data_IF_748847738637
#
_entry.id   IF_748847738637
#
_cell.length_a   1.000
_cell.length_b   1.000
_cell.length_c   1.000
_cell.angle_alpha   90.00
_cell.angle_beta   90.00
_cell.angle_gamma   90.00
#
_symmetry.space_group_name_H-M   'P 1'
#
loop_
_entity.id
_entity.type
_entity.pdbx_description
1 polymer ?
#
# COMPACT_ATOMS: atom_id res chain seq x y z
N UNK A 1 -1.11 -6.10 -20.14
CA UNK A 1 -1.62 -6.51 -18.90
C UNK A 1 -1.33 -5.55 -17.95
N UNK A 2 -2.95 -5.60 -17.09
CA UNK A 2 -2.55 -4.30 -16.40
C UNK A 2 -1.44 -4.67 -15.00
N UNK A 3 -0.49 -4.00 -14.37
CA UNK A 3 0.41 -4.10 -13.80
C UNK A 3 -0.13 -3.77 -12.14
N UNK A 4 -0.46 -5.09 -11.43
CA UNK A 4 -1.04 -4.91 -10.23
C UNK A 4 0.24 -4.90 -9.65
N UNK A 5 -0.12 -3.74 -8.61
CA UNK A 5 0.91 -2.88 -7.26
C UNK A 5 0.09 -3.75 -6.40
N UNK A 6 0.98 -4.26 -5.21
CA UNK A 6 0.75 -5.05 -4.15
C UNK A 6 1.58 -4.47 -3.39
N UNK A 7 0.49 -4.24 -2.05
CA UNK A 7 0.80 -3.60 -1.14
C UNK A 7 0.70 -4.37 0.48
N UNK A 8 2.00 -4.60 0.85
CA UNK A 8 1.35 -5.47 2.59
C UNK A 8 1.55 -4.03 3.20
N UNK A 9 0.41 -4.20 4.13
CA UNK A 9 0.64 -3.78 5.99
C UNK A 9 1.31 -3.87 6.78
N UNK A 10 2.11 -3.38 7.23
CA UNK A 10 2.96 -4.00 8.47
C UNK A 10 2.65 -3.86 9.74
N UNK A 11 1.21 -3.50 9.60
CA UNK A 11 0.58 -3.36 11.29
C UNK A 11 -0.10 -4.52 11.13
N UNK A 12 -0.91 -5.52 10.43
CA UNK A 12 -1.57 -6.02 10.28
C UNK A 12 -1.27 -7.63 9.21
N UNK A 13 -0.20 -7.22 8.87
CA UNK A 13 0.63 -8.29 7.37
C UNK A 13 -0.84 -8.25 6.63
N UNK A 14 -1.92 -7.43 6.17
CA UNK A 14 -2.68 -7.91 5.07
C UNK A 14 -2.07 -7.30 3.98
N UNK A 15 -2.63 -8.20 2.76
CA UNK A 15 -2.07 -8.05 1.54
C UNK A 15 -3.02 -7.19 0.52
N UNK A 16 -2.95 -6.41 -0.34
CA UNK A 16 -4.41 -5.95 -1.27
C UNK A 16 -3.24 -5.30 -2.43
N UNK A 17 -3.89 -5.76 -3.64
CA UNK A 17 -3.46 -5.28 -5.23
C UNK A 17 -4.36 -4.36 -5.44
N UNK A 18 -3.56 -3.15 -6.16
CA UNK A 18 -4.37 -2.10 -6.81
C UNK A 18 -3.99 -2.06 -8.70
N UNK A 19 -4.68 -1.33 -9.04
CA UNK A 19 -4.62 -1.48 -10.63
C UNK A 19 -3.33 -0.03 -10.83
N UNK A 20 -3.09 0.60 -10.08
CA UNK A 20 -1.66 1.62 -10.00
C UNK A 20 -1.17 1.98 -8.41
N UNK A 21 0.14 2.74 -9.05
CA UNK A 21 0.40 2.65 -7.83
C UNK A 21 -0.12 3.99 -7.11
N UNK A 22 -0.88 4.94 -7.63
CA UNK A 22 -1.81 5.78 -6.92
C UNK A 22 -2.91 5.23 -6.22
N UNK A 23 -3.73 4.29 -6.53
CA UNK A 23 -5.07 3.79 -5.94
C UNK A 23 -4.33 2.82 -5.20
N UNK A 24 -2.78 2.27 -5.09
CA UNK A 24 -2.22 1.27 -3.90
C UNK A 24 -1.65 2.48 -2.73
N UNK A 25 -1.33 3.55 -2.79
CA UNK A 25 -1.17 4.39 -1.86
C UNK A 25 -2.44 4.74 -1.19
N UNK A 26 -3.48 5.49 -2.29
CA UNK A 26 -4.75 5.66 -1.53
C UNK A 26 -5.47 4.54 -0.58
N UNK A 27 -5.41 3.24 -1.03
CA UNK A 27 -5.84 2.04 -0.33
C UNK A 27 -4.84 1.74 0.84
N UNK A 28 -3.95 2.06 0.72
CA UNK A 28 -3.02 2.31 2.15
C UNK A 28 -3.23 3.31 3.20
N UNK A 29 -3.45 4.25 2.38
CA UNK A 29 -4.14 5.31 3.72
C UNK A 29 -5.37 5.00 4.22
N UNK A 30 -6.40 4.73 3.50
CA UNK A 30 -8.07 4.53 3.63
C UNK A 30 -7.54 2.93 5.02
N UNK A 31 -7.08 2.04 4.29
CA UNK A 31 -6.70 0.95 5.26
C UNK A 31 -5.80 1.26 7.03
N UNK A 32 -5.22 2.32 6.63
CA UNK A 32 -4.31 2.54 8.35
C UNK A 32 -5.77 3.92 8.87
N UNK A 33 -6.08 4.19 8.23
CA UNK A 33 -7.36 4.89 9.31
C UNK A 33 -8.22 4.25 9.52
N UNK A 34 -8.58 3.11 8.04
CA UNK A 34 -9.93 2.78 8.69
C UNK A 34 -10.07 1.44 9.36
N UNK A 35 -8.87 0.83 9.71
CA UNK A 35 -8.37 -0.90 10.14
C UNK A 35 -7.51 -0.55 11.39
N UNK A 36 -6.77 0.78 11.51
CA UNK A 36 -5.63 0.98 12.33
C UNK A 36 -5.82 2.53 13.15
N UNK A 37 -6.82 3.13 13.17
CA UNK A 37 -7.27 4.74 13.35
C UNK A 37 -5.97 5.45 13.21
N UNK A 38 -5.06 4.94 12.33
CA UNK A 38 -3.54 5.82 11.95
C UNK A 38 -3.91 6.48 10.69
N UNK A 39 -3.26 7.25 10.40
CA UNK A 39 -3.14 8.36 9.64
C UNK A 39 -1.65 8.04 8.80
N UNK A 40 -1.60 7.33 7.56
CA UNK A 40 -0.67 7.58 6.67
C UNK A 40 0.06 9.11 5.86
N UNK A 41 0.84 9.29 5.47
CA UNK A 41 1.31 10.33 4.74
C UNK A 41 1.38 9.51 3.85
N UNK A 42 1.18 10.48 2.24
CA UNK A 42 1.77 10.39 0.90
C UNK A 42 2.77 9.38 0.75
N UNK A 43 3.87 9.80 1.32
CA UNK A 43 4.92 9.72 1.35
C UNK A 43 5.33 8.32 1.89
N UNK A 44 4.39 8.24 3.43
CA UNK A 44 4.84 6.85 4.05
C UNK A 44 3.80 5.74 3.42
N UNK A 45 3.18 6.08 2.23
CA UNK A 45 2.05 4.98 1.74
C UNK A 45 3.18 5.21 0.55
N UNK A 46 3.50 5.50 -0.21
CA UNK A 46 4.19 5.17 -1.33
C UNK A 46 5.50 4.55 -1.01
N UNK A 47 5.90 4.65 0.32
CA UNK A 47 7.37 3.83 0.19
C UNK A 47 6.96 2.58 0.65
N UNK A 48 5.52 2.11 1.49
CA UNK A 48 5.45 1.39 1.67
C UNK A 48 5.25 0.24 -0.03
N UNK A 49 4.35 0.65 -1.34
CA UNK A 49 4.11 0.10 -1.95
C UNK A 49 5.42 0.51 -2.76
N UNK A 50 6.14 0.45 -2.62
CA UNK A 50 7.85 1.19 -3.21
C UNK A 50 8.63 -0.14 -3.26
N UNK A 51 8.69 -0.52 -1.72
CA UNK A 51 9.52 -1.68 -0.93
C UNK A 51 8.62 -2.69 -1.42
N UNK A 52 7.60 -3.15 -1.71
CA UNK A 52 6.64 -4.49 -2.28
C UNK A 52 6.96 -4.25 -3.79
N UNK A 53 7.34 -4.06 -4.48
CA UNK A 53 7.71 -3.54 -6.20
C UNK A 53 8.87 -4.11 -6.36
N UNK A 54 9.81 -3.65 -5.08
CA UNK A 54 11.26 -3.86 -5.12
C UNK A 54 11.48 -5.27 -4.34
N UNK A 55 10.73 -5.43 -3.58
CA UNK A 55 10.97 -7.18 -3.05
C UNK A 55 10.76 -8.71 -3.71
N UNK A 56 10.33 -8.30 -4.69
CA UNK A 56 9.70 -9.47 -5.91
C UNK A 56 10.77 -9.20 -6.92
N UNK A 57 11.41 -9.09 -6.93
CA UNK A 57 12.97 -9.64 -7.62
C UNK A 57 13.89 -10.47 -6.88
#
# INVERSE_FOLDING_TARGET
>A
MAEKFSVKCPVCNGTFSASSEQDAIRMAQEHASEKHDMSLTEQDARDLVTREQQSGH
#
